data_IF_939529623781
#
_entry.id   IF_939529623781
#
_cell.length_a   1.000
_cell.length_b   1.000
_cell.length_c   1.000
_cell.angle_alpha   90.00
_cell.angle_beta   90.00
_cell.angle_gamma   90.00
#
_symmetry.space_group_name_H-M   'P 1'
#
loop_
_entity.id
_entity.type
_entity.pdbx_description
1 polymer ?
#
# COMPACT_ATOMS: atom_id res chain seq x y z
N UNK A 1 -25.25 3.27 -4.34
CA UNK A 1 -25.55 2.28 -3.19
C UNK A 1 -24.63 2.36 -1.82
N UNK A 2 -24.85 1.39 -1.22
CA UNK A 2 -24.62 1.91 0.67
C UNK A 2 -23.15 0.61 0.80
N UNK A 3 -21.67 1.63 1.24
CA UNK A 3 -20.48 0.76 0.66
C UNK A 3 -20.57 0.69 2.37
N UNK A 4 -19.89 -0.28 2.85
CA UNK A 4 -19.51 -0.50 4.17
C UNK A 4 -17.75 -1.14 3.86
N UNK A 5 -17.03 -0.34 5.30
CA UNK A 5 -15.66 0.11 4.87
C UNK A 5 -14.82 -0.51 6.26
N UNK A 6 -14.29 -1.27 6.15
CA UNK A 6 -14.51 -1.95 7.46
C UNK A 6 -12.54 -1.47 7.68
N UNK A 7 -12.57 -0.61 8.84
CA UNK A 7 -11.02 0.54 8.75
C UNK A 7 -11.72 1.86 8.38
N UNK A 8 -11.32 2.61 9.29
CA UNK A 8 -11.72 4.38 9.00
C UNK A 8 -10.90 4.75 9.01
N UNK A 9 -9.51 4.59 8.50
CA UNK A 9 -7.85 5.42 8.83
C UNK A 9 -8.30 6.37 7.43
N UNK A 10 -7.12 7.03 6.72
CA UNK A 10 -7.12 7.80 5.44
C UNK A 10 -6.89 6.89 4.58
N UNK A 11 -6.99 5.71 4.09
CA UNK A 11 -7.22 4.97 3.23
C UNK A 11 -8.91 5.26 2.72
N UNK A 12 -9.50 4.54 4.43
CA UNK A 12 -11.58 4.36 4.38
C UNK A 12 -11.82 6.01 4.05
N UNK A 13 -10.98 7.28 4.81
CA UNK A 13 -11.71 8.53 4.40
C UNK A 13 -12.10 8.76 2.70
N UNK A 14 -10.40 8.54 2.05
CA UNK A 14 -9.95 8.89 0.68
C UNK A 14 -11.16 8.05 -0.05
N UNK A 15 -11.38 6.78 -0.08
CA UNK A 15 -12.53 6.04 -0.35
C UNK A 15 -14.26 6.74 -0.36
N UNK A 16 -14.04 6.64 0.83
CA UNK A 16 -15.51 7.67 1.33
C UNK A 16 -15.80 8.81 0.77
N UNK A 17 -14.56 9.82 0.50
CA UNK A 17 -14.88 10.75 -0.89
C UNK A 17 -14.81 10.59 -2.28
N UNK A 18 -14.35 9.68 -2.70
CA UNK A 18 -14.38 8.99 -3.78
C UNK A 18 -16.06 8.39 -4.29
N UNK A 19 -16.41 7.51 -3.10
CA UNK A 19 -18.06 6.96 -3.44
C UNK A 19 -18.96 8.12 -3.14
N UNK A 20 -18.70 9.38 -2.32
CA UNK A 20 -19.57 10.56 -2.02
C UNK A 20 -19.36 11.33 -4.05
N UNK A 21 -18.58 11.36 -4.40
CA UNK A 21 -18.33 11.82 -5.56
C UNK A 21 -19.19 10.82 -6.86
N UNK A 22 -19.42 9.58 -6.63
CA UNK A 22 -19.76 8.92 -7.32
C UNK A 22 -21.52 8.93 -6.78
N UNK A 23 -22.25 9.35 -5.73
CA UNK A 23 -23.10 9.27 -5.66
C UNK A 23 -23.93 8.25 -4.44
N UNK A 24 -22.58 7.32 -4.04
CA UNK A 24 -22.43 6.61 -2.63
C UNK A 24 -22.54 6.90 -1.23
N UNK A 25 -23.19 5.95 -0.59
CA UNK A 25 -22.76 6.32 0.75
C UNK A 25 -22.12 5.25 1.22
N UNK A 26 -20.96 5.63 2.65
CA UNK A 26 -20.55 5.00 3.30
C UNK A 26 -20.52 4.79 4.30
N UNK A 27 -20.23 4.08 5.24
CA UNK A 27 -20.43 3.07 6.78
C UNK A 27 -19.04 2.79 6.80
N UNK A 28 -18.44 3.20 7.98
CA UNK A 28 -17.01 2.76 8.41
C UNK A 28 -17.91 1.66 9.94
N UNK A 29 -16.29 0.81 10.42
CA UNK A 29 -16.32 -0.12 11.10
C UNK A 29 -14.86 0.10 11.76
N UNK A 30 -14.40 0.82 13.30
CA UNK A 30 -13.04 1.10 13.42
C UNK A 30 -12.97 1.29 15.03
N UNK A 31 -12.24 0.56 15.62
CA UNK A 31 -12.13 1.19 17.27
C UNK A 31 -11.45 1.93 17.46
N UNK A 32 -11.26 3.14 16.58
CA UNK A 32 -10.60 4.44 16.85
C UNK A 32 -12.07 5.35 17.52
N UNK A 33 -11.81 6.29 18.71
CA UNK A 33 -13.00 7.03 18.82
C UNK A 33 -13.21 8.49 18.02
N UNK A 34 -11.79 8.62 17.28
CA UNK A 34 -11.78 9.83 16.34
C UNK A 34 -11.00 9.54 15.22
N UNK A 35 -11.44 8.51 14.33
CA UNK A 35 -10.59 7.86 12.93
C UNK A 35 -10.78 8.63 11.64
N UNK A 36 -10.19 9.23 10.79
CA UNK A 36 -10.27 10.04 9.46
C UNK A 36 -11.60 9.45 8.84
N UNK A 37 -11.54 8.88 8.67
CA UNK A 37 -12.71 8.58 7.88
C UNK A 37 -14.35 9.13 8.31
N UNK A 38 -14.40 9.32 9.50
CA UNK A 38 -15.98 9.88 10.31
C UNK A 38 -16.28 11.43 9.53
N UNK A 39 -15.17 11.68 9.04
CA UNK A 39 -15.59 13.19 8.04
C UNK A 39 -16.05 12.96 6.46
N UNK A 40 -16.05 11.58 5.78
CA UNK A 40 -16.70 10.70 4.89
C UNK A 40 -17.93 9.87 5.26
N UNK A 41 -18.41 9.61 6.18
CA UNK A 41 -19.61 8.96 6.78
C UNK A 41 -19.50 8.40 8.13
N UNK A 42 -20.58 7.70 8.46
CA UNK A 42 -21.08 7.25 9.91
C UNK A 42 -20.13 6.15 10.08
N UNK A 43 -19.33 6.20 11.82
CA UNK A 43 -18.71 4.89 11.84
C UNK A 43 -19.24 4.16 12.88
N UNK A 44 -19.09 3.05 13.42
CA UNK A 44 -19.60 1.88 14.19
C UNK A 44 -18.43 1.66 14.81
N UNK A 45 -18.03 1.95 16.33
CA UNK A 45 -16.90 2.10 17.05
C UNK A 45 -16.62 0.67 17.75
N UNK A 46 -16.31 -0.06 17.03
CA UNK A 46 -15.90 -1.39 17.49
C UNK A 46 -14.29 -2.22 17.18
N UNK A 47 -14.23 -3.54 17.55
CA UNK A 47 -13.13 -3.60 17.47
C UNK A 47 -13.48 -4.45 16.01
N UNK A 48 -12.22 -4.87 15.11
CA UNK A 48 -12.63 -5.37 13.80
C UNK A 48 -13.06 -6.93 14.26
N UNK A 49 -12.57 -7.62 15.16
CA UNK A 49 -13.22 -8.81 15.50
C UNK A 49 -14.56 -8.76 16.17
N UNK A 50 -15.34 -7.86 16.40
CA UNK A 50 -16.73 -7.76 16.76
C UNK A 50 -17.76 -7.90 15.85
N UNK A 51 -18.33 -9.55 15.83
CA UNK A 51 -19.50 -9.99 14.81
C UNK A 51 -20.62 -9.39 14.88
N UNK A 52 -21.13 -8.92 16.19
CA UNK A 52 -22.22 -8.25 16.14
C UNK A 52 -22.09 -7.12 15.39
N UNK A 53 -21.00 -5.95 15.52
CA UNK A 53 -21.20 -4.84 14.71
C UNK A 53 -20.66 -5.40 13.37
N UNK A 54 -19.70 -5.92 13.18
CA UNK A 54 -19.63 -6.73 11.50
C UNK A 54 -21.26 -6.95 10.85
N UNK A 55 -21.99 -7.44 11.40
CA UNK A 55 -23.20 -7.95 11.20
C UNK A 55 -24.20 -6.69 10.80
N UNK A 56 -24.44 -5.90 11.67
CA UNK A 56 -24.89 -4.61 11.95
C UNK A 56 -24.04 -3.69 10.55
N UNK A 57 -23.42 -3.88 10.53
CA UNK A 57 -22.42 -3.01 9.05
C UNK A 57 -22.81 -4.03 7.86
N UNK A 58 -23.13 -4.91 7.77
CA UNK A 58 -23.24 -6.08 7.01
C UNK A 58 -25.15 -5.32 6.43
N UNK A 59 -25.74 -5.63 7.31
CA UNK A 59 -27.12 -5.07 7.26
C UNK A 59 -27.34 -3.83 6.54
N UNK A 60 -26.32 -2.69 6.91
CA UNK A 60 -26.91 -1.66 6.55
C UNK A 60 -26.56 -1.09 4.99
N UNK A 61 -25.03 -2.01 4.41
CA UNK A 61 -24.77 -2.12 3.31
C UNK A 61 -25.04 -2.99 2.22
N UNK A 62 -25.16 -2.90 0.86
CA UNK A 62 -25.02 -3.32 -0.52
C UNK A 62 -23.89 -4.31 -0.39
N UNK A 63 -22.67 -4.03 0.10
CA UNK A 63 -21.39 -4.71 -0.53
C UNK A 63 -20.27 -3.91 0.72
N UNK A 64 -19.39 -4.78 1.00
CA UNK A 64 -18.15 -4.25 2.14
C UNK A 64 -17.02 -4.38 1.56
N UNK A 65 -16.17 -3.50 2.06
CA UNK A 65 -15.16 -3.83 1.60
C UNK A 65 -14.07 -3.13 3.00
N UNK A 66 -12.79 -3.32 2.78
CA UNK A 66 -12.04 -3.05 3.67
C UNK A 66 -10.88 -2.28 3.35
N UNK A 67 -10.32 -1.27 4.31
CA UNK A 67 -8.78 -0.81 4.11
C UNK A 67 -7.43 -0.98 4.73
N UNK A 68 -7.82 -2.49 5.79
CA UNK A 68 -6.42 -2.29 6.85
C UNK A 68 -6.32 -3.95 6.78
N UNK A 69 -5.50 -4.21 6.00
CA UNK A 69 -5.16 -5.55 5.76
C UNK A 69 -5.15 -6.56 6.99
N UNK A 70 -5.24 -6.48 8.59
CA UNK A 70 -4.57 -7.14 9.58
C UNK A 70 -6.17 -7.25 10.15
N UNK A 71 -7.10 -7.14 9.25
CA UNK A 71 -8.48 -7.29 9.72
C UNK A 71 -8.84 -9.07 9.93
N UNK A 72 -9.41 -9.56 10.89
CA UNK A 72 -9.94 -10.92 11.58
C UNK A 72 -10.38 -11.68 10.16
N UNK A 73 -9.66 -11.83 9.35
CA UNK A 73 -10.71 -13.26 8.30
C UNK A 73 -11.60 -14.15 9.05
N UNK A 74 -11.69 -14.44 10.08
CA UNK A 74 -12.28 -15.45 9.94
C UNK A 74 -13.87 -14.86 10.50
N UNK A 75 -13.44 -13.43 11.40
CA UNK A 75 -14.72 -12.74 11.70
C UNK A 75 -15.33 -12.37 10.46
N UNK A 76 -14.60 -11.82 9.18
CA UNK A 76 -15.34 -10.90 8.30
C UNK A 76 -16.39 -12.78 7.49
N UNK A 77 -15.13 -13.66 7.38
CA UNK A 77 -16.56 -14.88 7.01
C UNK A 77 -17.38 -15.04 7.64
N UNK A 78 -17.86 -15.24 8.88
CA UNK A 78 -19.35 -15.04 8.96
C UNK A 78 -20.57 -14.29 8.63
N UNK A 79 -20.21 -12.91 7.97
CA UNK A 79 -20.57 -12.09 6.89
C UNK A 79 -20.86 -12.15 6.24
N UNK A 80 -20.08 -12.93 5.29
CA UNK A 80 -20.09 -13.31 3.39
C UNK A 80 -21.22 -13.63 3.26
N UNK A 81 -21.98 -14.56 3.52
CA UNK A 81 -23.60 -15.38 3.37
C UNK A 81 -24.62 -13.83 3.12
N UNK A 82 -24.18 -13.03 3.93
CA UNK A 82 -25.03 -11.68 4.39
C UNK A 82 -24.84 -10.21 3.71
N UNK A 83 -23.60 -10.49 2.87
CA UNK A 83 -23.41 -9.55 1.98
C UNK A 83 -21.94 -9.34 1.11
N UNK A 84 -21.89 -9.19 0.17
CA UNK A 84 -20.97 -9.46 -0.89
C UNK A 84 -19.79 -8.73 -0.28
N UNK A 85 -18.83 -9.69 0.02
CA UNK A 85 -17.36 -8.79 0.69
C UNK A 85 -15.84 -8.47 -0.53
N UNK A 86 -15.88 -7.57 -0.79
CA UNK A 86 -14.48 -7.42 -1.86
C UNK A 86 -13.09 -6.14 -1.03
N UNK A 87 -12.31 -6.71 -1.36
CA UNK A 87 -11.48 -7.90 -2.09
C UNK A 87 -11.86 -9.34 -1.67
N UNK A 88 -11.34 -10.56 -2.22
CA UNK A 88 -12.20 -11.44 -1.73
C UNK A 88 -11.01 -12.29 -0.44
N UNK A 89 -11.62 -12.75 0.58
CA UNK A 89 -10.67 -13.14 1.61
C UNK A 89 -9.72 -13.87 1.99
N UNK A 90 -9.60 -14.77 0.53
CA UNK A 90 -8.17 -15.58 0.13
C UNK A 90 -6.80 -14.47 -0.14
N UNK A 91 -7.32 -13.55 -0.50
CA UNK A 91 -6.06 -12.41 -1.09
C UNK A 91 -5.94 -12.04 0.28
N UNK A 92 -6.72 -11.48 0.74
CA UNK A 92 -6.17 -11.28 2.53
C UNK A 92 -5.78 -11.76 3.30
N UNK A 93 -6.23 -13.44 3.41
CA UNK A 93 -5.11 -14.10 3.79
C UNK A 93 -3.87 -14.27 3.79
N UNK A 94 -3.57 -14.42 2.04
CA UNK A 94 -2.44 -14.77 1.54
C UNK A 94 -1.29 -13.02 2.15
N UNK A 95 -1.81 -12.35 2.22
CA UNK A 95 -1.00 -10.99 2.40
C UNK A 95 -0.67 -11.23 3.80
N UNK A 96 -1.19 -11.66 4.63
CA UNK A 96 -1.60 -11.64 5.94
C UNK A 96 -0.17 -12.16 6.52
N UNK A 97 0.13 -13.00 5.76
CA UNK A 97 1.47 -14.20 6.10
C UNK A 97 2.63 -14.04 4.95
N UNK A 98 3.54 -13.43 5.13
CA UNK A 98 4.80 -13.54 4.14
C UNK A 98 5.15 -14.79 3.30
N UNK A 99 5.02 -15.93 4.23
CA UNK A 99 5.20 -17.28 3.58
C UNK A 99 4.23 -17.68 2.48
N UNK A 100 3.16 -17.48 3.15
CA UNK A 100 2.03 -17.73 2.09
C UNK A 100 2.13 -16.56 1.07
N UNK A 101 2.54 -15.54 1.07
CA UNK A 101 2.94 -14.99 0.21
C UNK A 101 3.54 -15.00 -1.12
N UNK A 102 4.76 -15.38 -0.40
CA UNK A 102 5.81 -16.26 -1.67
C UNK A 102 5.75 -17.42 -1.84
N UNK A 103 5.05 -18.22 -1.33
CA UNK A 103 4.46 -19.44 -1.80
C UNK A 103 3.19 -18.58 -3.50
N UNK A 104 2.66 -17.96 -3.25
CA UNK A 104 1.53 -17.63 -4.10
C UNK A 104 2.56 -17.06 -5.27
N UNK A 105 3.08 -16.43 -4.46
CA UNK A 105 3.94 -15.97 -6.36
C UNK A 105 4.75 -16.67 -6.90
N UNK A 106 5.94 -17.83 -6.06
CA UNK A 106 6.18 -18.98 -6.61
C UNK A 106 5.09 -19.87 -7.38
N UNK A 107 3.62 -20.04 -7.00
CA UNK A 107 2.80 -20.71 -7.93
C UNK A 107 2.51 -20.07 -9.09
N UNK A 108 2.68 -19.00 -9.19
CA UNK A 108 2.26 -18.17 -10.42
C UNK A 108 3.88 -18.08 -11.15
N UNK A 109 4.86 -18.01 -10.88
CA UNK A 109 6.46 -18.01 -11.32
C UNK A 109 6.68 -16.42 -11.43
N UNK A 110 6.32 -15.76 -10.82
CA UNK A 110 6.55 -14.55 -10.35
C UNK A 110 7.92 -13.88 -9.41
N UNK A 111 9.04 -13.43 -10.08
CA UNK A 111 10.12 -13.83 -9.56
C UNK A 111 10.12 -13.29 -8.20
N UNK A 112 11.29 -14.02 -7.58
CA UNK A 112 11.28 -13.33 -6.55
C UNK A 112 13.06 -13.42 -5.48
N UNK A 113 13.17 -12.91 -4.96
CA UNK A 113 14.97 -13.29 -4.13
C UNK A 113 14.81 -14.93 -3.48
N UNK A 114 15.87 -15.37 -2.95
CA UNK A 114 15.33 -16.53 -2.36
C UNK A 114 15.19 -15.98 -0.64
N UNK A 115 14.28 -17.29 -0.18
CA UNK A 115 14.06 -16.83 0.61
C UNK A 115 14.40 -18.57 1.48
N UNK A 116 14.25 -17.79 2.92
CA UNK A 116 13.96 -19.42 3.89
C UNK A 116 13.01 -19.53 5.13
N UNK A 117 12.00 -20.47 5.24
CA UNK A 117 11.22 -20.57 6.03
C UNK A 117 12.25 -20.81 7.60
N UNK A 118 11.80 -19.95 8.60
CA UNK A 118 12.16 -20.01 10.04
C UNK A 118 11.60 -19.94 11.07
N UNK A 119 11.93 -21.43 11.91
CA UNK A 119 11.01 -21.86 12.94
C UNK A 119 11.99 -22.01 14.03
N UNK A 120 13.73 -22.06 13.82
CA UNK A 120 14.23 -22.06 14.89
C UNK A 120 15.85 -21.81 14.65
N UNK A 121 16.53 -21.28 15.68
CA UNK A 121 17.69 -20.96 15.05
C UNK A 121 18.99 -21.44 14.33
N UNK A 122 18.30 -22.95 14.83
CA UNK A 122 19.40 -23.78 13.41
C UNK A 122 18.78 -23.69 11.76
N UNK A 123 17.77 -22.89 11.58
CA UNK A 123 17.25 -22.82 10.58
C UNK A 123 17.59 -21.46 9.94
N UNK A 124 17.88 -20.43 10.81
CA UNK A 124 18.29 -19.17 10.72
C UNK A 124 19.69 -19.45 10.49
N UNK A 125 20.69 -20.64 10.90
CA UNK A 125 22.07 -20.48 10.65
C UNK A 125 22.25 -21.12 9.06
N UNK A 126 21.49 -22.13 9.03
CA UNK A 126 21.15 -22.95 7.99
C UNK A 126 20.75 -21.69 6.45
N UNK A 127 19.84 -21.11 6.93
CA UNK A 127 19.62 -19.82 5.85
C UNK A 127 20.62 -19.30 5.48
N UNK A 128 21.77 -18.78 6.22
CA UNK A 128 22.70 -17.36 6.30
C UNK A 128 23.51 -18.64 5.51
N UNK A 129 23.58 -20.19 5.61
CA UNK A 129 24.40 -20.78 4.79
C UNK A 129 23.97 -20.63 2.94
N UNK A 130 22.47 -21.39 3.00
CA UNK A 130 22.35 -21.19 1.75
C UNK A 130 22.00 -20.05 1.40
N UNK A 131 21.79 -18.54 1.64
CA UNK A 131 21.29 -17.61 0.98
C UNK A 131 22.30 -16.65 0.89
N UNK A 132 23.27 -17.02 1.99
CA UNK A 132 24.42 -16.24 1.97
C UNK A 132 24.18 -14.70 2.82
N UNK A 133 25.12 -13.91 3.19
CA UNK A 133 25.04 -13.04 4.08
C UNK A 133 25.30 -11.63 3.33
N UNK A 134 24.94 -10.81 3.91
CA UNK A 134 23.18 -10.24 4.46
C UNK A 134 21.85 -10.72 3.91
N UNK A 135 21.43 -11.08 5.30
CA UNK A 135 19.98 -11.40 5.24
C UNK A 135 19.23 -10.78 5.92
N UNK A 136 17.84 -10.66 5.53
CA UNK A 136 16.84 -9.79 6.10
C UNK A 136 15.57 -10.96 6.93
N UNK A 137 16.19 -10.83 7.80
CA UNK A 137 14.98 -11.66 9.14
C UNK A 137 13.90 -11.08 8.70
N UNK A 138 12.26 -11.58 8.91
CA UNK A 138 10.99 -10.76 9.40
C UNK A 138 10.49 -11.58 9.78
N UNK A 139 9.72 -11.27 10.72
CA UNK A 139 8.05 -11.50 11.01
C UNK A 139 7.21 -12.12 10.06
N UNK A 140 6.72 -13.32 10.08
CA UNK A 140 5.86 -13.65 9.22
C UNK A 140 4.53 -12.85 9.06
N UNK A 141 3.86 -12.08 10.31
CA UNK A 141 3.20 -11.65 10.22
C UNK A 141 2.66 -10.08 11.11
N UNK A 142 1.95 -9.43 10.92
CA UNK A 142 2.10 -8.17 12.00
C UNK A 142 3.20 -7.18 11.52
N UNK A 143 4.02 -7.46 10.46
CA UNK A 143 5.07 -6.61 10.21
C UNK A 143 4.74 -5.11 8.83
N UNK A 144 4.90 -3.99 9.54
CA UNK A 144 4.72 -3.08 8.50
C UNK A 144 5.42 -1.76 8.71
N UNK A 145 5.73 -1.04 7.88
CA UNK A 145 6.73 0.25 7.49
C UNK A 145 7.91 -0.24 8.19
N UNK A 146 8.77 -0.86 8.18
CA UNK A 146 9.98 -1.36 8.44
C UNK A 146 9.99 -2.11 10.32
N UNK A 147 8.82 -2.63 10.54
CA UNK A 147 8.87 -3.47 11.77
C UNK A 147 8.91 -4.50 11.93
N UNK A 148 9.19 -5.23 12.49
CA UNK A 148 9.64 -6.74 12.91
C UNK A 148 10.54 -6.84 11.52
N UNK A 149 11.56 -6.65 11.59
CA UNK A 149 12.59 -7.39 10.34
C UNK A 149 14.02 -6.80 11.47
N UNK A 150 15.10 -7.20 10.84
CA UNK A 150 15.99 -7.52 11.43
C UNK A 150 17.14 -7.78 10.17
N UNK A 151 18.33 -7.36 10.01
CA UNK A 151 19.37 -7.54 9.14
C UNK A 151 20.63 -8.28 9.44
N UNK A 152 20.59 -9.21 8.74
CA UNK A 152 21.69 -10.27 9.82
C UNK A 152 22.80 -9.95 8.98
N UNK A 153 23.90 -9.05 8.99
CA UNK A 153 25.31 -9.05 8.54
C UNK A 153 26.25 -9.63 8.95
N UNK A 154 26.23 -10.69 9.86
CA UNK A 154 27.59 -11.46 10.21
C UNK A 154 27.05 -12.64 10.81
N UNK A 155 27.67 -13.85 11.27
CA UNK A 155 26.86 -14.83 11.86
C UNK A 155 26.90 -15.05 13.24
N UNK A 156 27.74 -13.57 13.54
CA UNK A 156 27.38 -13.02 15.26
C UNK A 156 25.95 -12.26 15.40
N UNK A 157 25.27 -11.68 14.55
CA UNK A 157 23.84 -11.05 14.12
C UNK A 157 22.74 -12.33 14.55
N UNK A 158 22.98 -13.18 14.34
CA UNK A 158 21.87 -14.72 14.31
C UNK A 158 21.34 -14.83 15.63
N UNK A 159 22.02 -14.86 16.66
CA UNK A 159 21.14 -15.23 18.09
C UNK A 159 20.46 -13.41 18.62
N UNK A 160 21.41 -12.30 17.88
CA UNK A 160 20.27 -10.99 18.88
C UNK A 160 19.09 -11.21 17.80
N UNK A 161 19.09 -11.66 16.31
CA UNK A 161 18.09 -11.25 15.25
C UNK A 161 17.27 -12.12 15.51
N UNK A 162 17.23 -13.29 16.08
CA UNK A 162 16.43 -14.25 16.66
C UNK A 162 15.52 -14.26 17.69
N UNK A 163 16.29 -13.60 18.95
CA UNK A 163 15.52 -12.94 20.27
C UNK A 163 14.54 -11.73 19.99
N UNK A 164 15.22 -10.52 18.87
CA UNK A 164 14.60 -9.66 18.74
C UNK A 164 13.34 -9.80 18.31
N UNK A 165 13.28 -10.53 16.76
CA UNK A 165 11.78 -11.11 16.62
C UNK A 165 11.37 -12.27 17.50
N UNK A 166 11.30 -12.86 18.60
CA UNK A 166 10.35 -13.23 18.79
C UNK A 166 10.44 -14.64 19.01
N UNK A 167 11.36 -15.15 18.81
CA UNK A 167 11.77 -16.74 18.66
C UNK A 167 10.19 -17.48 17.98
N UNK A 168 9.72 -16.95 17.02
CA UNK A 168 8.47 -17.63 16.37
C UNK A 168 8.64 -17.80 14.61
N UNK A 169 7.80 -18.00 14.43
CA UNK A 169 7.73 -17.92 12.84
C UNK A 169 7.77 -17.03 11.96
N UNK A 170 9.38 -16.65 11.22
CA UNK A 170 10.16 -15.78 10.57
C UNK A 170 10.36 -16.30 9.28
N UNK A 171 10.81 -15.64 8.52
CA UNK A 171 11.33 -15.82 6.91
C UNK A 171 12.45 -14.55 6.59
N UNK A 172 13.57 -15.65 6.51
CA UNK A 172 14.85 -14.91 6.08
C UNK A 172 14.54 -14.49 4.49
N UNK A 173 15.45 -13.77 4.10
CA UNK A 173 15.15 -13.02 2.73
C UNK A 173 16.35 -12.77 2.29
N UNK A 174 16.70 -12.96 0.66
CA UNK A 174 18.11 -12.00 0.47
C UNK A 174 18.31 -10.94 0.41
N UNK A 175 18.97 -10.57 0.97
CA UNK A 175 19.60 -9.03 1.07
C UNK A 175 20.07 -8.74 -0.49
N UNK A 176 19.12 -7.61 -1.10
CA UNK A 176 19.90 -7.06 -2.22
C UNK A 176 19.84 -6.01 -2.64
N UNK A 177 20.86 -5.75 -3.55
CA UNK A 177 21.32 -4.00 -3.54
C UNK A 177 20.66 -4.15 -4.97
N UNK A 178 19.02 -3.40 -4.52
CA UNK A 178 18.55 -2.95 -5.80
C UNK A 178 18.68 -1.47 -6.64
N UNK A 179 18.50 -1.34 -7.94
CA UNK A 179 18.75 0.10 -8.36
C UNK A 179 17.59 0.97 -7.91
N UNK A 180 15.99 0.24 -7.30
CA UNK A 180 15.47 1.29 -7.05
C UNK A 180 13.42 0.30 -6.49
N UNK A 181 12.68 0.65 -5.71
CA UNK A 181 11.19 0.27 -5.98
C UNK A 181 10.11 0.72 -6.84
N UNK A 182 9.50 -0.02 -7.11
CA UNK A 182 8.80 -0.07 -8.05
C UNK A 182 7.11 -0.11 -7.32
N UNK A 183 6.08 0.17 -7.81
CA UNK A 183 4.58 -0.53 -7.53
C UNK A 183 3.54 -0.75 -8.57
N UNK A 184 3.42 -1.78 -9.19
CA UNK A 184 2.60 -1.72 -9.92
C UNK A 184 1.11 -1.80 -9.19
N UNK A 185 -0.21 -1.07 -9.39
CA UNK A 185 -1.10 -1.22 -9.51
C UNK A 185 -2.50 -1.10 -10.09
N UNK A 186 -3.13 -2.56 -9.83
CA UNK A 186 -4.23 -3.10 -10.88
C UNK A 186 -5.30 -3.10 -10.30
N UNK A 187 -6.46 -2.66 -11.29
CA UNK A 187 -7.83 -3.05 -10.71
C UNK A 187 -8.63 -4.23 -11.40
N UNK A 188 -9.84 -5.18 -10.68
CA UNK A 188 -10.49 -6.07 -11.78
C UNK A 188 -11.53 -6.13 -11.44
N UNK A 189 -13.16 -6.50 -11.69
CA UNK A 189 -14.35 -5.92 -11.94
C UNK A 189 -15.06 -7.24 -11.54
N UNK A 190 -15.98 -7.52 -10.91
CA UNK A 190 -16.86 -8.76 -10.58
C UNK A 190 -16.83 -9.59 -12.61
N UNK A 191 -16.74 -8.58 -13.29
CA UNK A 191 -16.85 -9.33 -14.78
C UNK A 191 -15.54 -9.92 -15.21
N UNK A 192 -14.54 -9.37 -14.44
CA UNK A 192 -12.98 -9.79 -14.87
C UNK A 192 -12.50 -8.59 -15.81
N UNK A 193 -13.16 -7.87 -15.98
CA UNK A 193 -12.15 -6.49 -16.39
C UNK A 193 -11.17 -6.28 -15.71
N UNK A 194 -10.11 -5.45 -16.67
CA UNK A 194 -8.67 -5.28 -15.69
C UNK A 194 -7.83 -4.38 -16.54
N UNK A 195 -8.00 -3.33 -15.74
CA UNK A 195 -7.38 -2.16 -15.82
C UNK A 195 -6.01 -2.12 -14.69
N UNK A 196 -5.01 -1.24 -15.20
CA UNK A 196 -3.62 -1.34 -14.74
C UNK A 196 -3.41 0.28 -14.84
N UNK A 197 -2.79 0.55 -14.37
CA UNK A 197 -2.00 2.10 -13.92
C UNK A 197 -0.69 1.93 -14.01
N UNK A 198 -0.14 3.46 -14.47
CA UNK A 198 1.22 3.22 -15.01
C UNK A 198 2.34 2.75 -13.39
N UNK A 199 3.42 1.97 -13.99
CA UNK A 199 4.24 1.55 -13.20
C UNK A 199 5.12 2.94 -12.27
N UNK A 200 4.86 3.05 -11.03
CA UNK A 200 5.47 3.82 -9.94
C UNK A 200 7.03 4.15 -9.17
N UNK A 201 7.63 4.39 -9.79
CA UNK A 201 8.95 4.90 -8.62
C UNK A 201 8.55 5.44 -7.06
N UNK A 202 9.19 4.24 -6.25
CA UNK A 202 9.20 4.85 -5.05
C UNK A 202 10.24 5.45 -4.23
N UNK A 203 10.32 6.26 -3.27
CA UNK A 203 11.31 6.16 -2.60
C UNK A 203 11.22 5.64 -1.15
N UNK A 204 12.08 5.09 -0.07
CA UNK A 204 11.48 4.83 1.07
C UNK A 204 12.82 5.58 1.53
N UNK A 205 12.64 5.35 3.04
CA UNK A 205 13.47 5.83 4.07
C UNK A 205 13.01 5.92 5.43
N UNK A 206 14.08 4.55 6.41
CA UNK A 206 13.41 4.09 7.60
C UNK A 206 12.23 2.96 7.37
N UNK A 207 11.94 2.35 6.09
CA UNK A 207 11.04 1.49 5.64
C UNK A 207 9.20 2.20 5.47
N UNK A 208 9.35 3.85 5.82
CA UNK A 208 8.19 4.42 5.40
C UNK A 208 8.72 5.16 3.79
N UNK A 209 7.42 4.81 2.57
CA UNK A 209 7.19 5.60 1.70
C UNK A 209 7.52 7.00 1.90
N UNK A 210 7.97 7.90 1.57
CA UNK A 210 8.30 9.08 1.43
C UNK A 210 8.09 9.84 0.23
N UNK A 211 8.39 9.46 -1.18
CA UNK A 211 7.89 9.63 -2.50
C UNK A 211 7.73 8.80 -2.99
N UNK A 212 6.80 9.14 -4.09
CA UNK A 212 6.24 8.12 -5.36
C UNK A 212 6.51 9.23 -6.77
N UNK A 213 6.90 8.85 -7.83
CA UNK A 213 7.13 9.18 -9.36
C UNK A 213 6.47 8.30 -10.11
N UNK A 214 5.51 8.62 -10.95
CA UNK A 214 4.37 8.27 -12.30
C UNK A 214 4.65 9.00 -13.65
N UNK A 215 4.79 8.41 -14.47
CA UNK A 215 5.05 7.18 -14.73
C UNK A 215 6.77 6.75 -14.91
N UNK A 216 6.92 5.95 -14.61
CA UNK A 216 8.26 5.36 -14.45
C UNK A 216 8.33 4.96 -16.19
N UNK A 217 9.61 5.24 -16.89
CA UNK A 217 9.95 5.71 -18.05
C UNK A 217 10.93 4.21 -18.82
N UNK A 218 9.99 2.83 -18.43
CA UNK A 218 10.31 1.98 -18.80
C UNK A 218 9.05 0.84 -19.57
N UNK A 219 8.97 0.45 -21.25
CA UNK A 219 8.63 -0.16 -21.46
C UNK A 219 8.52 -1.43 -20.93
N UNK A 220 9.82 -2.34 -21.04
CA UNK A 220 10.15 -3.39 -20.51
C UNK A 220 9.44 -3.63 -18.96
N UNK A 221 9.94 -2.86 -18.18
CA UNK A 221 10.02 -3.12 -16.95
C UNK A 221 8.10 -2.70 -16.58
N UNK A 222 7.22 -1.97 -17.17
CA UNK A 222 5.86 -1.67 -17.35
C UNK A 222 5.06 -3.18 -17.85
N UNK A 223 5.90 -3.32 -18.99
CA UNK A 223 5.41 -4.78 -19.73
C UNK A 223 5.47 -5.87 -18.45
N UNK A 224 6.49 -6.39 -17.81
CA UNK A 224 6.48 -7.29 -16.89
C UNK A 224 5.97 -7.02 -15.92
N UNK A 225 5.66 -5.78 -15.03
CA UNK A 225 4.53 -5.32 -13.93
C UNK A 225 3.53 -5.90 -13.94
N UNK A 226 2.60 -4.95 -15.58
CA UNK A 226 1.51 -5.50 -16.02
C UNK A 226 1.20 -7.35 -15.91
N UNK A 227 2.28 -7.68 -15.99
CA UNK A 227 1.85 -9.37 -16.56
C UNK A 227 1.79 -9.93 -15.62
N UNK A 228 2.86 -9.90 -13.98
CA UNK A 228 2.28 -10.43 -13.01
C UNK A 228 1.08 -9.74 -12.08
N UNK A 229 0.83 -8.52 -12.63
CA UNK A 229 -0.42 -8.06 -11.66
C UNK A 229 -1.56 -8.50 -12.19
N UNK A 230 -2.05 -9.36 -13.66
CA UNK A 230 -2.87 -9.57 -14.61
C UNK A 230 -3.36 -11.29 -13.75
N UNK A 231 -2.05 -12.35 -13.76
CA UNK A 231 -1.68 -12.97 -13.03
C UNK A 231 -1.80 -13.22 -11.40
N UNK A 232 -1.83 -12.22 -10.63
CA UNK A 232 -2.15 -12.27 -9.37
C UNK A 232 -4.00 -11.95 -9.47
N UNK A 233 -4.85 -10.83 -10.06
CA UNK A 233 -6.01 -10.38 -10.23
C UNK A 233 -6.84 -12.10 -10.79
N UNK A 234 -6.13 -12.56 -11.60
CA UNK A 234 -6.88 -13.75 -12.72
C UNK A 234 -6.65 -14.53 -11.48
N UNK A 235 -5.89 -15.31 -10.74
CA UNK A 235 -5.63 -16.47 -9.88
C UNK A 235 -6.63 -16.48 -8.86
N UNK A 236 -6.05 -15.01 -7.84
CA UNK A 236 -7.00 -14.74 -6.81
C UNK A 236 -8.61 -14.33 -7.38
N UNK A 237 -9.26 -14.48 -8.42
CA UNK A 237 -10.52 -14.19 -8.64
C UNK A 237 -10.50 -12.67 -8.08
N UNK A 238 -9.77 -11.85 -8.15
CA UNK A 238 -9.78 -10.33 -7.43
C UNK A 238 -10.76 -9.76 -7.84
N UNK A 239 -11.04 -8.64 -7.15
CA UNK A 239 -12.19 -7.82 -7.46
C UNK A 239 -11.94 -6.44 -6.38
N UNK A 240 -11.69 -5.44 -6.91
CA UNK A 240 -11.34 -4.30 -6.19
C UNK A 240 -9.24 -3.82 -6.63
N UNK A 241 -9.03 -2.91 -5.99
CA UNK A 241 -7.71 -2.17 -6.44
C UNK A 241 -6.73 -3.50 -5.96
N UNK A 242 -5.23 -3.95 -6.39
CA UNK A 242 -4.59 -4.93 -5.72
C UNK A 242 -3.45 -3.90 -5.58
N UNK A 243 -2.09 -3.51 -5.24
CA UNK A 243 -0.98 -2.68 -5.51
C UNK A 243 0.14 -4.17 -5.35
N UNK A 244 1.16 -4.37 -6.01
CA UNK A 244 2.15 -4.95 -6.09
C UNK A 244 3.54 -4.34 -5.81
N UNK A 245 4.31 -4.50 -4.84
CA UNK A 245 5.58 -3.86 -4.91
C UNK A 245 6.52 -4.80 -5.27
N UNK A 246 7.89 -3.87 -5.86
CA UNK A 246 8.69 -4.68 -6.68
C UNK A 246 9.73 -4.09 -6.43
N UNK A 247 10.97 -4.81 -6.42
CA UNK A 247 12.51 -4.49 -6.50
C UNK A 247 12.75 -4.67 -8.08
N UNK A 248 13.50 -3.84 -8.39
CA UNK A 248 13.97 -3.51 -10.04
C UNK A 248 15.76 -3.39 -9.87
N UNK A 249 15.83 -4.18 -10.28
CA UNK A 249 17.68 -5.09 -10.82
C UNK A 249 17.81 -5.27 -11.93
N UNK A 250 18.78 -4.25 -12.44
CA UNK A 250 18.97 -4.13 -13.72
C UNK A 250 17.84 -4.10 -14.72
N UNK A 251 17.95 -4.78 -15.37
CA UNK A 251 16.23 -5.15 -16.51
C UNK A 251 14.76 -6.12 -15.62
N UNK A 252 15.31 -6.60 -14.42
CA UNK A 252 14.18 -7.30 -13.74
C UNK A 252 13.13 -7.36 -12.92
N UNK A 253 12.14 -7.48 -12.69
CA UNK A 253 11.88 -7.20 -11.55
C UNK A 253 11.24 -8.92 -10.36
N UNK A 254 11.57 -8.13 -9.39
CA UNK A 254 11.35 -9.29 -7.93
C UNK A 254 10.36 -8.48 -7.17
N UNK A 255 9.63 -10.03 -6.97
CA UNK A 255 8.17 -9.29 -5.89
C UNK A 255 8.56 -9.27 -4.78
N UNK A 256 8.16 -8.37 -3.99
CA UNK A 256 7.97 -7.93 -2.44
C UNK A 256 7.34 -8.73 -1.52
N UNK A 257 6.02 -7.89 -2.15
CA UNK A 257 4.64 -8.01 -1.35
C UNK A 257 3.70 -7.36 -1.93
N UNK A 258 2.42 -7.40 -1.70
CA UNK A 258 1.33 -7.33 -2.22
C UNK A 258 -0.22 -6.62 -1.32
N UNK A 259 -0.31 -5.49 -1.48
CA UNK A 259 -1.66 -5.16 -0.74
C UNK A 259 -2.60 -5.41 -1.18
N UNK A 260 -3.54 -5.98 -0.61
CA UNK A 260 -5.06 -6.48 -1.28
C UNK A 260 -5.96 -5.42 -1.06
N UNK A 261 -5.74 -4.47 -1.36
CA UNK A 261 -6.65 -2.72 -1.31
C UNK A 261 -5.96 -2.01 -1.94
N UNK A 262 -6.31 -0.07 -1.79
CA UNK A 262 -5.51 0.61 -2.25
C UNK A 262 -4.53 0.84 -1.85
N UNK A 263 -3.64 1.66 -2.31
CA UNK A 263 -2.39 1.59 -1.53
C UNK A 263 -1.48 2.91 -1.65
N UNK A 264 -0.88 3.31 -0.66
CA UNK A 264 -0.27 4.45 -0.48
C UNK A 264 0.47 4.89 -1.71
N UNK A 265 1.09 4.15 -2.19
CA UNK A 265 1.86 4.42 -3.79
C UNK A 265 1.23 5.36 -4.89
N UNK A 266 -0.52 4.97 -4.43
CA UNK A 266 -1.06 5.12 -5.54
C UNK A 266 -1.66 6.33 -5.59
N UNK A 267 -1.24 7.35 -4.44
CA UNK A 267 -2.15 8.35 -3.95
C UNK A 267 -2.35 9.36 -5.11
N UNK A 268 -0.94 9.51 -5.44
CA UNK A 268 -0.18 10.58 -7.20
C UNK A 268 -1.76 10.47 -8.08
N UNK A 269 -2.49 8.80 -7.85
CA UNK A 269 -3.61 9.27 -8.66
C UNK A 269 -5.07 9.88 -9.02
N UNK A 270 -5.06 10.05 -7.85
CA UNK A 270 -6.42 11.63 -7.72
C UNK A 270 -6.37 12.26 -8.48
N UNK A 271 -4.77 12.98 -8.82
CA UNK A 271 -4.96 13.68 -9.39
C UNK A 271 -3.83 13.90 -10.35
N UNK A 272 -3.14 12.56 -10.80
CA UNK A 272 -2.30 12.27 -11.87
C UNK A 272 -3.15 10.93 -12.42
N UNK A 273 -3.76 10.79 -12.71
CA UNK A 273 -4.74 9.69 -13.62
C UNK A 273 -6.15 10.63 -13.97
N UNK A 274 -7.04 9.31 -15.03
CA UNK A 274 -8.00 9.93 -15.51
C UNK A 274 -9.18 9.62 -14.07
N UNK A 275 -8.77 8.45 -13.78
CA UNK A 275 -9.54 7.62 -12.53
C UNK A 275 -8.98 7.63 -11.60
N UNK A 276 -8.74 7.54 -10.51
CA UNK A 276 -8.28 7.43 -9.30
C UNK A 276 -8.25 6.05 -8.68
N UNK A 277 -7.19 5.51 -8.39
CA UNK A 277 -7.30 3.99 -7.93
C UNK A 277 -8.65 4.04 -6.38
N UNK A 278 -8.66 4.14 -6.02
CA UNK A 278 -10.23 4.94 -5.18
C UNK A 278 -11.52 4.78 -5.69
N UNK A 279 -11.58 5.56 -6.92
CA UNK A 279 -12.60 5.32 -7.84
C UNK A 279 -12.71 4.21 -8.67
N UNK A 280 -11.75 3.43 -9.11
CA UNK A 280 -11.25 2.44 -9.86
C UNK A 280 -11.72 1.54 -8.74
N UNK A 281 -11.35 1.14 -7.66
CA UNK A 281 -11.62 0.33 -6.50
C UNK A 281 -13.41 -0.07 -6.01
N UNK A 282 -14.05 1.15 -5.88
CA UNK A 282 -15.75 1.54 -6.02
C UNK A 282 -15.85 0.80 -7.72
N UNK A 283 -15.74 1.55 -8.37
CA UNK A 283 -16.33 0.57 -9.67
C UNK A 283 -16.26 -0.60 -9.52
N UNK A 284 -15.01 -1.48 -9.64
CA UNK A 284 -15.22 -2.62 -9.55
C UNK A 284 -15.49 -3.65 -8.58
N UNK A 285 -16.02 -3.18 -6.75
CA UNK A 285 -16.67 -3.68 -5.98
C UNK A 285 -18.28 -3.32 -6.32
N UNK A 286 -18.53 -2.31 -7.15
CA UNK A 286 -19.84 -2.03 -7.16
C UNK A 286 -20.55 -2.66 -8.85
N UNK A 287 -19.30 -3.56 -9.59
CA UNK A 287 -19.63 -3.85 -10.44
C UNK A 287 -19.67 -3.08 -11.71
N UNK A 288 -19.46 -2.21 -11.45
CA UNK A 288 -18.96 -1.07 -12.74
C UNK A 288 -17.55 -1.40 -13.76
N UNK A 289 -17.23 -1.20 -14.69
CA UNK A 289 -15.98 -1.65 -15.50
C UNK A 289 -15.47 -0.06 -14.88
N UNK A 290 -14.00 -1.01 -14.66
CA UNK A 290 -12.42 0.22 -14.43
C UNK A 290 -13.11 1.50 -15.41
N UNK A 291 -12.68 2.54 -14.75
CA UNK A 291 -12.62 4.06 -15.89
C UNK A 291 -11.28 3.77 -16.25
N UNK A 292 -10.96 4.78 -17.09
CA UNK A 292 -9.32 4.95 -18.05
C UNK A 292 -8.32 4.96 -16.66
N UNK A 293 -7.09 4.74 -16.87
CA UNK A 293 -6.47 4.58 -16.12
C UNK A 293 -5.01 5.51 -16.48
N UNK A 294 -5.36 6.15 -18.05
CA UNK A 294 -4.83 6.88 -18.62
C UNK A 294 -3.74 8.35 -17.52
N UNK A 295 -2.83 8.16 -17.89
CA UNK A 295 -2.03 9.58 -16.94
C UNK A 295 -2.27 10.71 -17.45
N UNK A 296 -2.59 11.97 -16.22
CA UNK A 296 -3.27 13.58 -16.99
C UNK A 296 -1.82 14.12 -16.68
N UNK A 297 -0.69 13.33 -16.75
CA UNK A 297 0.79 14.20 -16.46
C UNK A 297 1.95 13.15 -16.03
N UNK A 298 3.16 13.92 -15.91
CA UNK A 298 3.80 13.19 -14.83
C UNK A 298 3.84 14.03 -13.08
N UNK A 299 3.28 12.81 -12.71
CA UNK A 299 2.81 12.77 -11.50
C UNK A 299 4.15 12.57 -10.47
N UNK A 300 4.32 13.22 -8.92
CA UNK A 300 4.65 13.58 -7.85
C UNK A 300 4.02 13.19 -6.71
N UNK A 301 4.29 12.77 -5.88
CA UNK A 301 3.92 12.81 -4.52
C UNK A 301 4.79 12.53 -3.46
N UNK A 302 4.77 13.38 -2.18
CA UNK A 302 5.52 13.46 -0.97
C UNK A 302 4.39 13.32 0.17
N UNK A 303 4.71 11.49 0.78
CA UNK A 303 4.21 12.35 1.95
C UNK A 303 4.34 12.87 3.08
N UNK A 304 3.83 13.27 3.87
CA UNK A 304 3.69 14.22 5.46
C UNK A 304 4.30 13.55 6.63
N UNK A 305 4.87 13.48 7.19
CA UNK A 305 5.50 12.35 8.16
C UNK A 305 5.79 13.13 9.78
N UNK A 306 4.59 12.69 10.61
CA UNK A 306 5.34 13.62 12.11
C UNK A 306 4.48 15.19 11.97
N UNK A 307 4.62 15.27 10.85
CA UNK A 307 4.04 16.98 10.79
C UNK A 307 3.75 17.36 9.30
N UNK A 308 2.62 18.48 9.51
CA UNK A 308 2.69 19.36 8.15
C UNK A 308 3.05 20.51 8.48
N UNK A 309 3.83 20.85 8.08
CA UNK A 309 4.87 22.35 7.95
C UNK A 309 3.96 23.74 7.76
N UNK A 310 3.45 24.60 7.87
CA UNK A 310 2.92 25.82 7.52
C UNK A 310 3.09 26.31 5.84
N UNK A 311 4.48 26.05 5.74
CA UNK A 311 4.91 26.11 4.52
C UNK A 311 4.37 25.30 3.50
N UNK A 312 4.09 24.21 3.48
CA UNK A 312 3.58 23.08 2.91
C UNK A 312 2.39 23.74 2.46
N UNK A 313 1.47 24.10 3.56
CA UNK A 313 -0.14 24.87 3.48
C UNK A 313 -0.20 25.47 2.45
N UNK A 314 0.91 26.14 2.49
CA UNK A 314 1.09 27.28 1.97
C UNK A 314 1.59 27.34 0.28
N UNK A 315 1.60 26.14 -0.49
CA UNK A 315 2.40 26.08 -1.51
C UNK A 315 0.50 26.36 -2.52
N UNK A 316 1.08 27.21 -3.52
CA UNK A 316 -0.15 27.15 -4.72
C UNK A 316 -0.04 26.17 -5.58
N UNK A 317 1.04 25.64 -5.81
CA UNK A 317 1.61 24.00 -6.93
C UNK A 317 1.14 23.03 -6.22
N UNK A 318 0.59 22.18 -6.34
CA UNK A 318 0.29 20.84 -5.68
C UNK A 318 -1.07 20.63 -4.63
N UNK A 319 -1.24 19.38 -4.75
CA UNK A 319 -2.87 18.76 -3.78
C UNK A 319 -2.44 18.68 -2.31
N UNK A 320 -2.74 19.28 -1.18
CA UNK A 320 -2.60 18.91 -0.25
C UNK A 320 -3.85 18.08 0.39
N UNK A 321 -3.60 16.79 0.93
CA UNK A 321 -4.22 15.75 1.35
C UNK A 321 -4.06 15.37 3.00
N UNK A 322 -4.43 16.43 3.87
CA UNK A 322 -4.43 16.49 5.15
C UNK A 322 -5.80 15.47 5.77
N UNK A 323 -5.04 14.20 6.03
CA UNK A 323 -5.93 13.87 7.01
C UNK A 323 -6.37 13.66 8.31
N UNK A 324 -6.27 14.90 8.70
CA UNK A 324 -6.99 15.37 9.92
C UNK A 324 -6.60 14.36 11.00
N UNK A 325 -5.68 13.79 11.14
CA UNK A 325 -4.54 13.12 12.31
C UNK A 325 -3.96 13.82 13.23
N UNK A 326 -3.85 13.49 14.68
CA UNK A 326 -2.99 14.24 15.44
C UNK A 326 -2.10 13.93 15.29
N UNK A 327 -0.57 14.94 15.10
CA UNK A 327 1.06 14.93 14.56
C UNK A 327 1.73 14.27 16.09
N UNK A 328 2.19 12.90 15.32
CA UNK A 328 3.04 12.29 16.29
C UNK A 328 4.52 11.64 14.88
N UNK A 329 5.57 11.29 16.05
CA UNK A 329 6.82 10.76 15.37
C UNK A 329 6.26 9.51 14.44
N UNK A 330 6.60 9.62 13.09
CA UNK A 330 6.65 8.66 12.00
C UNK A 330 5.08 8.27 11.67
N UNK A 331 4.09 9.05 11.93
CA UNK A 331 3.08 8.78 11.33
C UNK A 331 2.74 9.74 10.26
N UNK A 332 2.13 8.96 9.06
CA UNK A 332 1.71 9.67 7.91
C UNK A 332 0.55 10.48 8.27
N UNK A 333 0.78 12.06 8.08
CA UNK A 333 -0.43 12.76 8.43
C UNK A 333 -1.26 13.40 7.33
N UNK A 334 -0.61 13.36 6.20
CA UNK A 334 -1.44 13.74 4.85
C UNK A 334 -0.32 13.41 3.43
N UNK A 335 -0.30 13.68 1.97
CA UNK A 335 0.26 13.83 1.42
C UNK A 335 0.02 15.26 0.50
N UNK A 336 1.23 15.27 -0.48
CA UNK A 336 1.03 16.38 -1.57
C UNK A 336 1.12 16.04 -2.67
N UNK A 337 0.19 16.20 -3.68
CA UNK A 337 0.59 15.51 -5.07
C UNK A 337 0.63 16.82 -5.99
N UNK A 338 1.61 16.80 -7.11
CA UNK A 338 2.10 17.39 -7.95
C UNK A 338 1.84 16.85 -9.21
N UNK A 339 1.41 17.23 -10.30
CA UNK A 339 1.30 17.09 -12.03
C UNK A 339 1.75 18.28 -12.66
N UNK A 340 2.34 17.44 -13.90
CA UNK A 340 3.67 18.54 -14.44
C UNK A 340 3.54 17.95 -15.81
N UNK A 341 3.91 19.04 -16.72
CA UNK A 341 3.73 18.54 -18.19
C UNK A 341 4.89 17.73 -18.69
N UNK A 342 6.22 18.08 -18.16
CA UNK A 342 7.26 16.91 -18.04
C UNK A 342 7.93 16.50 -16.90
N UNK A 343 9.09 15.51 -16.92
CA UNK A 343 9.47 14.94 -15.64
C UNK A 343 10.19 16.10 -14.93
N UNK A 344 11.30 16.83 -15.50
CA UNK A 344 11.71 18.25 -15.11
C UNK A 344 10.84 18.57 -14.26
N UNK A 345 10.02 19.16 -14.93
CA UNK A 345 9.04 19.96 -13.65
C UNK A 345 8.79 19.26 -12.78
N UNK A 346 7.91 17.94 -12.79
CA UNK A 346 7.25 17.27 -11.67
C UNK A 346 8.56 17.07 -10.62
N UNK A 347 9.99 17.13 -10.80
CA UNK A 347 11.03 16.52 -10.07
C UNK A 347 11.68 17.81 -9.47
N UNK A 348 11.66 18.91 -10.31
CA UNK A 348 11.46 20.49 -9.68
C UNK A 348 10.66 20.49 -8.52
N UNK A 349 9.30 20.34 -8.96
CA UNK A 349 8.35 20.63 -7.76
C UNK A 349 8.64 19.85 -6.63
N UNK A 350 8.96 18.15 -6.81
CA UNK A 350 8.84 17.98 -5.91
C UNK A 350 10.26 18.13 -5.10
N UNK A 351 11.07 18.70 -5.14
CA UNK A 351 12.58 19.21 -4.58
C UNK A 351 11.69 20.65 -3.70
N UNK A 352 11.18 21.48 -4.11
CA UNK A 352 10.68 22.13 -3.63
C UNK A 352 10.02 21.95 -2.55
N UNK A 353 9.11 20.55 -2.48
CA UNK A 353 8.55 20.50 -1.33
C UNK A 353 9.12 19.42 -0.28
N UNK A 354 10.46 19.26 -0.87
CA UNK A 354 11.20 18.32 0.20
C UNK A 354 11.72 19.42 0.89
N UNK A 355 12.02 20.49 0.63
CA UNK A 355 12.54 21.53 1.21
C UNK A 355 11.69 22.44 2.09
N UNK A 356 10.55 22.53 1.82
CA UNK A 356 9.20 22.82 2.77
C UNK A 356 8.97 22.16 3.80
N UNK A 357 9.31 20.59 3.56
CA UNK A 357 9.28 19.64 4.33
C UNK A 357 10.20 19.65 5.54
N UNK A 358 11.17 19.92 5.11
CA UNK A 358 12.82 19.43 5.69
C UNK A 358 13.03 20.96 6.60
N UNK A 359 12.52 22.19 6.17
CA UNK A 359 12.81 23.58 6.77
C UNK A 359 14.37 24.32 5.92
N UNK A 360 14.69 23.66 4.96
CA UNK A 360 16.00 23.70 4.45
C UNK A 360 15.45 25.05 3.17
N UNK A 361 14.99 25.95 3.77
CA UNK A 361 15.27 27.31 2.92
C UNK A 361 16.73 27.13 2.51
N UNK A 362 17.21 27.08 1.24
CA UNK A 362 18.04 27.19 0.76
C UNK A 362 18.24 29.54 0.21
N UNK A 363 18.96 29.64 1.55
CA UNK A 363 19.13 30.71 1.49
C UNK A 363 19.45 31.88 0.42
N UNK A 364 18.85 32.36 -0.17
CA UNK A 364 19.21 33.19 -1.49
C UNK A 364 19.61 34.32 -0.60
N UNK A 365 20.97 34.63 -0.26
CA UNK A 365 21.84 35.47 0.42
C UNK A 365 22.07 36.63 -0.38
N UNK A 366 20.72 37.19 -1.30
CA UNK A 366 21.00 38.96 -1.51
C UNK A 366 21.75 39.78 -0.45
N UNK A 367 23.23 39.17 -0.77
CA UNK A 367 23.96 40.62 0.21
C UNK A 367 23.98 41.45 -0.52
N UNK A 368 23.82 42.78 0.28
CA UNK A 368 24.22 43.96 -0.27
C UNK A 368 25.04 44.64 0.41
#
# INVERSE_FOLDING_TARGET
MRIGIIGAGQLGQMLGFAARGLGHKCFFLDPSDRPPARVAGPVIQAPFDDRVALAVLADKCDVLTYEFENVPVEAIADITDLVPVYPPLAALKHAQDRLDEKRLFDSLDIPLLAYHTINSIEDLESAAKEIGLPLVVKTRRMGYDGKGQYIVREDEDIEAAWRELGEGSLIAEQWVDFDYEVSAIGVRNVDGAIASYCLTHNEHADGILRISRAPVQSDHLSELARKYMQQLLEHLDYVGTLALELFVVGEDLYANEFAPRVHNSGHWTIEGAETSQFTNHLHAITNEAPGSTGNTGHAGMVNLIGRIPDAVRDLEFGHLHDYGKDPRPGRKLGHITVVAETMAERDRLLTLIKDNVTGSTSGSGTGT
#
